data_IF_878392106448
#
_entry.id   IF_878392106448
#
_cell.length_a   1.000
_cell.length_b   1.000
_cell.length_c   1.000
_cell.angle_alpha   90.00
_cell.angle_beta   90.00
_cell.angle_gamma   90.00
#
_symmetry.space_group_name_H-M   'P 1'
#
loop_
_entity.id
_entity.type
_entity.pdbx_description
1 polymer ?
#
# COMPACT_ATOMS: atom_id res chain seq x y z
N UNK A 1 -5.89 19.57 18.65
CA UNK A 1 -4.65 19.24 18.78
C UNK A 1 -5.11 17.30 18.66
N UNK A 2 -4.25 16.52 17.93
CA UNK A 2 -4.62 15.17 18.06
C UNK A 2 -3.80 14.49 18.94
N UNK A 3 -4.37 13.87 19.57
CA UNK A 3 -3.95 12.65 20.44
C UNK A 3 -3.27 11.45 20.42
N UNK A 4 -2.85 11.33 18.70
CA UNK A 4 -2.84 9.94 18.09
C UNK A 4 -1.35 10.29 18.17
N UNK A 5 -0.39 9.14 18.20
CA UNK A 5 0.45 9.01 18.63
C UNK A 5 1.76 9.57 17.08
N UNK A 6 2.37 10.43 17.36
CA UNK A 6 2.81 10.71 16.17
C UNK A 6 4.15 10.10 15.90
N UNK A 7 4.18 9.79 14.52
CA UNK A 7 5.03 8.70 13.88
C UNK A 7 6.24 9.70 13.09
N UNK A 8 7.49 9.51 14.03
CA UNK A 8 8.13 10.20 13.70
C UNK A 8 10.07 9.50 12.57
N UNK A 9 10.19 9.38 11.47
CA UNK A 9 10.62 8.45 11.04
C UNK A 9 12.06 10.05 10.47
N UNK A 10 12.91 9.50 11.20
CA UNK A 10 14.46 10.03 10.89
C UNK A 10 15.67 9.26 10.23
N UNK A 11 15.39 7.78 9.72
CA UNK A 11 16.33 6.99 9.26
C UNK A 11 15.77 5.81 8.82
N UNK A 12 15.59 5.61 6.97
CA UNK A 12 15.31 4.60 6.60
C UNK A 12 16.31 3.28 6.45
N UNK A 13 16.12 2.02 7.16
CA UNK A 13 16.75 0.94 6.43
C UNK A 13 15.99 0.41 5.87
N UNK A 14 16.64 -0.62 4.58
CA UNK A 14 16.05 -1.57 4.00
C UNK A 14 15.45 -2.36 5.04
N UNK A 15 15.76 -3.08 6.12
CA UNK A 15 15.02 -3.86 6.95
C UNK A 15 13.67 -3.35 7.48
N UNK A 16 13.83 -2.02 8.16
CA UNK A 16 12.41 -1.40 8.37
C UNK A 16 11.29 -1.03 7.51
N UNK A 17 11.97 -0.86 6.49
CA UNK A 17 10.91 -1.05 4.99
C UNK A 17 9.99 -2.48 5.39
N UNK A 18 10.91 -3.54 5.01
CA UNK A 18 10.59 -4.67 4.23
C UNK A 18 10.03 -5.50 5.30
N UNK A 19 10.16 -5.10 6.85
CA UNK A 19 9.47 -5.33 8.10
C UNK A 19 8.23 -4.60 8.26
N UNK A 20 8.14 -3.03 7.79
CA UNK A 20 6.71 -2.17 8.17
C UNK A 20 5.50 -3.07 7.06
N UNK A 21 6.41 -3.55 5.58
CA UNK A 21 5.40 -4.17 4.42
C UNK A 21 4.60 -5.53 5.05
N UNK A 22 5.92 -6.26 5.70
CA UNK A 22 5.54 -8.01 6.18
C UNK A 22 4.62 -7.89 7.52
N UNK A 23 4.61 -6.87 8.07
CA UNK A 23 3.52 -6.44 8.81
C UNK A 23 2.37 -6.27 8.66
N UNK A 24 2.33 -4.99 7.76
CA UNK A 24 0.93 -4.31 6.93
C UNK A 24 0.27 -5.62 6.27
N UNK A 25 1.26 -6.16 5.46
CA UNK A 25 0.49 -7.54 4.90
C UNK A 25 -0.09 -8.56 5.48
N UNK A 26 0.66 -8.71 6.63
CA UNK A 26 0.38 -9.74 7.67
C UNK A 26 -1.48 -9.43 7.97
N UNK A 27 -1.47 -8.37 9.00
CA UNK A 27 -2.33 -7.32 9.61
C UNK A 27 -3.51 -7.22 8.71
N UNK A 28 -3.41 -7.20 7.26
CA UNK A 28 -4.49 -7.19 6.34
C UNK A 28 -4.91 -8.18 6.21
N UNK A 29 -3.89 -9.59 5.57
CA UNK A 29 -4.34 -10.47 5.49
C UNK A 29 -4.83 -11.38 6.61
N UNK A 30 -4.65 -11.44 8.14
CA UNK A 30 -5.18 -11.61 9.09
C UNK A 30 -6.79 -11.09 9.04
N UNK A 31 -6.89 -9.83 8.81
CA UNK A 31 -8.17 -9.18 8.92
C UNK A 31 -8.76 -9.78 7.84
N UNK A 32 -8.54 -10.15 6.55
CA UNK A 32 -9.17 -10.80 4.96
C UNK A 32 -9.48 -11.94 5.27
N UNK A 33 -8.79 -12.81 5.93
CA UNK A 33 -8.94 -14.24 6.36
C UNK A 33 -9.90 -14.80 7.30
N UNK A 34 -10.03 -13.66 8.67
CA UNK A 34 -10.79 -13.74 9.55
C UNK A 34 -12.49 -13.60 8.81
N UNK A 35 -12.66 -12.78 7.80
CA UNK A 35 -13.77 -12.15 7.63
C UNK A 35 -14.64 -13.73 6.55
N UNK A 36 -13.23 -13.93 5.53
CA UNK A 36 -13.48 -15.13 4.60
C UNK A 36 -14.26 -16.54 5.68
N UNK A 37 -13.36 -16.42 6.89
CA UNK A 37 -13.69 -17.98 7.51
C UNK A 37 -15.27 -17.47 8.23
N UNK A 38 -15.39 -16.52 8.50
CA UNK A 38 -16.69 -16.13 9.05
C UNK A 38 -17.89 -16.00 8.21
N UNK A 39 -17.08 -16.04 7.12
CA UNK A 39 -18.74 -15.99 5.77
C UNK A 39 -18.36 -17.54 5.51
N UNK A 40 -17.36 -18.12 5.50
CA UNK A 40 -17.51 -19.66 5.16
C UNK A 40 -18.71 -20.41 6.04
N UNK A 41 -18.28 -20.18 7.43
CA UNK A 41 -18.96 -20.42 8.33
C UNK A 41 -21.03 -20.52 8.49
N UNK A 42 -21.34 -18.80 8.32
CA UNK A 42 -22.47 -18.72 7.55
C UNK A 42 -22.88 -19.53 6.19
N UNK A 43 -21.97 -19.76 5.21
CA UNK A 43 -22.34 -20.59 4.11
C UNK A 43 -23.10 -22.03 4.63
N UNK A 44 -21.58 -22.52 5.57
CA UNK A 44 -22.06 -23.88 5.81
C UNK A 44 -23.27 -24.21 6.66
N UNK A 45 -23.44 -23.13 7.55
CA UNK A 45 -24.99 -22.82 8.35
C UNK A 45 -26.07 -22.82 7.22
N UNK A 46 -26.04 -22.06 6.89
CA UNK A 46 -27.16 -21.61 5.63
C UNK A 46 -27.41 -22.89 4.83
N UNK A 47 -25.95 -23.86 4.24
CA UNK A 47 -26.63 -25.19 3.94
C UNK A 47 -27.03 -26.39 4.69
N UNK A 48 -26.64 -26.22 5.84
CA UNK A 48 -26.81 -27.18 7.20
C UNK A 48 -28.65 -26.90 6.76
N UNK A 49 -28.97 -26.04 7.34
CA UNK A 49 -29.95 -25.60 7.80
C UNK A 49 -31.38 -26.15 6.65
N UNK A 50 -30.97 -25.96 5.42
CA UNK A 50 -31.60 -25.95 4.50
C UNK A 50 -31.86 -27.70 4.07
N UNK A 51 -30.30 -28.36 4.11
CA UNK A 51 -30.92 -29.93 4.12
C UNK A 51 -31.64 -30.35 5.34
N UNK A 52 -32.13 -30.12 6.16
CA UNK A 52 -32.62 -30.43 8.16
C UNK A 52 -34.09 -30.49 7.19
N UNK A 53 -34.60 -29.67 7.00
CA UNK A 53 -36.02 -29.15 6.38
C UNK A 53 -36.16 -30.43 5.11
N UNK A 54 -36.93 -31.88 5.83
CA UNK A 54 -36.46 -32.80 4.91
C UNK A 54 -38.47 -33.00 4.01
N UNK A 55 -39.10 -31.83 4.67
CA UNK A 55 -40.92 -31.92 4.46
C UNK A 55 -41.17 -31.12 3.26
N UNK A 56 -41.37 -31.98 2.01
CA UNK A 56 -42.34 -31.07 1.03
C UNK A 56 -41.97 -30.23 -0.03
N UNK A 57 -41.37 -31.21 -1.79
CA UNK A 57 -42.34 -30.94 -2.81
C UNK A 57 -42.17 -29.45 -3.57
N UNK A 58 -42.08 -28.55 -2.90
CA UNK A 58 -41.89 -27.19 -3.00
C UNK A 58 -39.70 -26.38 -3.17
N UNK A 59 -39.14 -27.30 -3.06
CA UNK A 59 -37.92 -27.14 -2.95
C UNK A 59 -37.07 -26.37 -3.80
N UNK A 60 -37.34 -26.33 -5.45
CA UNK A 60 -36.42 -25.97 -6.26
C UNK A 60 -36.39 -24.38 -6.32
N UNK A 61 -37.62 -23.60 -6.08
CA UNK A 61 -37.32 -21.97 -5.56
C UNK A 61 -36.91 -21.48 -4.28
N UNK A 62 -36.72 -22.36 -3.22
CA UNK A 62 -36.02 -22.20 -1.68
C UNK A 62 -35.03 -22.59 -2.44
N UNK A 63 -33.86 -23.26 -2.89
CA UNK A 63 -32.52 -23.73 -3.47
C UNK A 63 -32.27 -22.60 -4.31
N UNK A 64 -33.00 -21.91 -5.01
CA UNK A 64 -32.55 -21.11 -5.85
C UNK A 64 -32.36 -19.83 -5.51
N UNK A 65 -33.60 -19.66 -4.41
CA UNK A 65 -32.86 -18.37 -3.28
C UNK A 65 -31.59 -18.29 -2.70
N UNK A 66 -31.46 -19.86 -2.24
CA UNK A 66 -30.95 -20.20 -1.05
C UNK A 66 -29.01 -20.10 -2.16
N UNK A 67 -29.23 -20.35 -3.13
CA UNK A 67 -27.88 -20.48 -4.09
C UNK A 67 -27.37 -18.87 -4.52
N UNK A 68 -28.70 -18.25 -4.82
CA UNK A 68 -28.31 -16.30 -4.91
C UNK A 68 -28.14 -16.29 -3.57
N UNK A 69 -28.44 -16.52 -2.76
CA UNK A 69 -27.92 -15.36 -0.93
C UNK A 69 -26.82 -16.08 -0.84
N UNK A 70 -26.31 -17.42 -1.16
CA UNK A 70 -24.75 -17.59 -0.60
C UNK A 70 -23.65 -16.97 -1.83
N UNK A 71 -24.25 -17.15 -3.51
CA UNK A 71 -23.77 -16.36 -4.36
C UNK A 71 -23.60 -14.73 -3.81
N UNK A 72 -24.11 -14.29 -3.27
CA UNK A 72 -24.31 -12.74 -2.80
C UNK A 72 -22.95 -12.55 -1.51
N UNK A 73 -23.25 -13.40 -0.70
CA UNK A 73 -22.46 -13.51 0.28
C UNK A 73 -20.87 -13.61 -0.08
N UNK A 74 -20.53 -14.31 -1.38
CA UNK A 74 -19.24 -14.41 -2.02
C UNK A 74 -18.79 -13.03 -2.46
N UNK A 75 -19.98 -12.44 -3.41
CA UNK A 75 -19.77 -11.61 -3.89
C UNK A 75 -19.11 -10.51 -3.14
N UNK A 76 -20.08 -10.51 -1.57
CA UNK A 76 -19.64 -9.22 -0.66
C UNK A 76 -18.28 -9.29 -0.09
N UNK A 77 -17.91 -10.76 -0.07
CA UNK A 77 -16.80 -11.12 0.51
C UNK A 77 -15.54 -11.10 -0.17
N UNK A 78 -15.68 -11.12 -1.26
CA UNK A 78 -14.28 -10.30 -2.58
C UNK A 78 -14.40 -8.95 -2.45
N UNK A 79 -15.01 -8.52 -2.59
CA UNK A 79 -15.25 -7.08 -2.32
C UNK A 79 -14.66 -6.10 -1.44
N UNK A 80 -14.77 -6.84 -0.19
CA UNK A 80 -14.60 -6.72 0.94
C UNK A 80 -12.66 -7.10 1.13
N UNK A 81 -12.65 -8.15 0.47
CA UNK A 81 -11.09 -8.46 0.25
C UNK A 81 -10.14 -7.84 -0.70
N UNK A 82 -10.75 -7.54 -1.38
CA UNK A 82 -10.19 -6.23 -2.40
C UNK A 82 -10.31 -5.35 -1.92
N UNK A 83 -10.98 -4.44 -1.09
CA UNK A 83 -10.90 -3.23 -0.31
C UNK A 83 -9.90 -3.57 0.93
N UNK A 84 -9.83 -4.17 1.39
CA UNK A 84 -9.13 -4.65 2.54
C UNK A 84 -7.40 -4.84 1.95
N UNK A 85 -7.50 -5.44 0.71
CA UNK A 85 -5.84 -5.38 0.35
C UNK A 85 -5.63 -3.92 -0.31
N UNK A 86 -6.31 -3.67 -0.66
CA UNK A 86 -6.47 -2.43 -1.61
C UNK A 86 -4.86 -1.47 -0.89
N UNK A 87 -4.24 -1.35 -0.06
CA UNK A 87 -3.08 -0.27 0.22
C UNK A 87 -1.94 -1.38 -0.59
N UNK A 88 -1.92 -2.71 -0.57
CA UNK A 88 -1.10 -3.22 -0.92
C UNK A 88 -0.93 -3.70 -2.34
N UNK A 89 -2.29 -3.89 -2.32
CA UNK A 89 -2.43 -4.25 -4.10
C UNK A 89 -1.50 -2.53 -4.64
N UNK A 90 -2.07 -1.52 -4.19
CA UNK A 90 -1.75 0.16 -4.95
C UNK A 90 -0.04 0.42 -4.60
N UNK A 91 0.57 -0.20 -3.70
CA UNK A 91 2.39 -0.72 -3.32
C UNK A 91 2.65 -1.31 -4.65
N UNK A 92 2.08 -2.42 -4.52
CA UNK A 92 2.50 -3.38 -5.82
C UNK A 92 2.83 -2.86 -6.92
N UNK A 93 1.18 -2.71 -7.36
CA UNK A 93 1.08 -1.70 -8.50
C UNK A 93 2.37 -0.99 -9.46
N UNK A 94 2.50 0.06 -7.91
CA UNK A 94 3.60 1.38 -8.17
C UNK A 94 5.46 0.35 -8.24
N UNK A 95 5.92 -0.16 -7.53
CA UNK A 95 6.75 -1.30 -7.56
C UNK A 95 7.04 -1.69 -9.23
N UNK A 96 5.71 -2.44 -9.62
CA UNK A 96 5.90 -3.12 -10.87
C UNK A 96 6.01 -2.37 -11.77
N UNK A 97 5.66 -0.89 -11.92
CA UNK A 97 5.63 0.00 -12.71
C UNK A 97 7.02 0.82 -12.71
N UNK A 98 7.76 0.96 -11.57
CA UNK A 98 9.08 1.44 -11.62
C UNK A 98 10.54 0.61 -11.81
N UNK A 99 9.82 -0.80 -11.45
CA UNK A 99 11.07 -1.63 -11.54
C UNK A 99 11.24 -2.41 -12.57
N UNK A 100 10.66 -1.52 -13.72
CA UNK A 100 10.50 -2.45 -15.04
C UNK A 100 10.52 -4.22 -15.24
N UNK A 101 9.80 -4.99 -14.58
CA UNK A 101 9.10 -6.47 -14.89
C UNK A 101 10.35 -7.38 -14.07
N UNK A 102 11.27 -6.88 -13.00
CA UNK A 102 12.34 -7.44 -12.22
C UNK A 102 11.32 -7.80 -11.18
N UNK A 103 11.08 -9.31 -10.59
CA UNK A 103 10.34 -9.17 -9.30
C UNK A 103 10.82 -8.99 -8.09
N UNK A 104 10.39 -8.38 -7.04
CA UNK A 104 11.00 -8.14 -6.16
C UNK A 104 10.50 -9.22 -4.75
N UNK A 105 11.40 -9.24 -4.17
CA UNK A 105 11.01 -10.60 -2.82
C UNK A 105 11.43 -9.95 -2.04
N UNK A 106 10.43 -9.64 -0.74
CA UNK A 106 9.99 -8.97 0.46
C UNK A 106 10.49 -10.52 1.73
N UNK A 107 10.79 -11.16 0.93
CA UNK A 107 10.77 -12.87 1.74
C UNK A 107 9.86 -14.05 1.47
N UNK A 108 10.06 -14.91 2.43
CA UNK A 108 9.34 -16.08 2.09
C UNK A 108 7.37 -15.99 1.85
N UNK A 109 6.98 -15.02 2.12
CA UNK A 109 5.79 -14.57 2.19
C UNK A 109 4.85 -13.68 1.49
N UNK A 110 6.08 -12.84 0.74
CA UNK A 110 5.76 -11.71 -0.10
C UNK A 110 6.65 -11.01 -1.24
N UNK A 111 5.82 -11.25 -2.52
CA UNK A 111 6.68 -10.53 -3.73
C UNK A 111 5.71 -10.01 -4.43
N UNK A 112 6.46 -9.04 -5.34
CA UNK A 112 5.69 -8.01 -6.18
C UNK A 112 6.94 -8.45 -7.34
N UNK A 113 5.47 -8.37 -8.46
CA UNK A 113 6.08 -9.02 -9.78
C UNK A 113 6.38 -10.52 -10.37
N UNK A 114 7.18 -10.86 -11.19
CA UNK A 114 7.12 -12.20 -11.26
C UNK A 114 8.19 -13.00 -10.30
N UNK A 115 7.75 -13.98 -9.54
CA UNK A 115 8.63 -14.60 -8.33
C UNK A 115 9.96 -15.53 -8.58
N UNK A 116 9.91 -15.77 -10.08
CA UNK A 116 10.74 -16.79 -11.04
C UNK A 116 11.83 -15.37 -10.78
N UNK A 117 11.66 -14.58 -11.63
CA UNK A 117 12.57 -13.65 -11.84
C UNK A 117 12.92 -12.60 -10.52
N UNK A 118 12.20 -12.78 -9.64
CA UNK A 118 12.41 -11.97 -8.24
C UNK A 118 14.07 -12.16 -7.96
N UNK A 119 14.36 -10.65 -7.57
CA UNK A 119 15.47 -10.63 -7.07
C UNK A 119 15.27 -10.15 -5.20
N UNK A 120 16.17 -10.12 -4.56
CA UNK A 120 16.21 -10.40 -2.79
C UNK A 120 15.70 -8.38 -3.17
N UNK A 121 15.08 -7.84 -2.01
CA UNK A 121 15.23 -6.43 -1.38
C UNK A 121 16.02 -6.25 -1.22
N UNK A 122 17.10 -6.86 -0.51
CA UNK A 122 18.46 -6.27 -0.31
C UNK A 122 19.35 -5.55 -1.23
N UNK A 123 18.98 -6.50 -2.49
CA UNK A 123 19.55 -5.94 -3.96
C UNK A 123 19.36 -4.86 -4.35
N UNK A 124 18.29 -4.12 -3.81
CA UNK A 124 18.34 -2.89 -4.32
C UNK A 124 18.62 -1.64 -4.08
N UNK A 125 19.26 -0.68 -4.80
CA UNK A 125 19.95 0.66 -4.95
C UNK A 125 19.07 1.14 -3.50
N UNK A 126 20.34 1.96 -3.07
CA UNK A 126 19.49 3.25 -1.69
C UNK A 126 18.50 3.39 -2.03
N UNK A 127 18.81 4.70 -3.48
CA UNK A 127 17.74 5.25 -4.23
C UNK A 127 16.26 4.19 -4.10
N UNK A 128 16.21 3.22 -4.66
CA UNK A 128 15.29 2.34 -4.93
C UNK A 128 14.85 2.26 -3.22
N UNK A 129 15.15 1.67 -2.48
CA UNK A 129 14.70 1.25 -1.25
C UNK A 129 13.92 2.65 -0.92
N UNK A 130 14.90 3.94 -0.56
CA UNK A 130 14.55 5.19 -0.14
C UNK A 130 13.08 5.48 -0.91
N UNK A 131 12.61 5.48 -2.11
CA UNK A 131 11.63 5.38 -3.18
C UNK A 131 10.58 4.41 -2.70
N UNK A 132 10.64 2.91 -2.64
CA UNK A 132 10.01 2.47 -1.83
C UNK A 132 9.38 2.81 -0.63
N UNK A 133 10.17 3.35 -0.04
CA UNK A 133 10.26 3.59 1.52
C UNK A 133 8.67 4.76 1.33
N UNK A 134 8.67 5.72 0.29
CA UNK A 134 7.53 6.78 0.42
C UNK A 134 6.49 6.62 -0.38
N UNK A 135 6.83 5.25 -0.97
CA UNK A 135 5.45 4.58 -1.38
C UNK A 135 4.80 4.22 -0.02
N UNK A 136 5.67 3.00 0.07
CA UNK A 136 5.28 2.59 1.61
C UNK A 136 4.44 3.20 3.07
N UNK A 137 4.92 4.04 3.05
CA UNK A 137 4.44 4.97 4.19
C UNK A 137 3.29 6.07 3.32
N UNK A 138 3.23 6.48 2.42
CA UNK A 138 2.35 6.92 1.61
C UNK A 138 0.67 6.35 1.33
N UNK A 139 1.17 5.15 1.09
CA UNK A 139 0.15 3.72 1.36
C UNK A 139 -0.93 3.13 2.91
N UNK A 140 0.21 3.36 3.84
CA UNK A 140 -0.41 2.82 5.30
C UNK A 140 -0.76 3.74 5.81
N UNK A 141 0.40 4.48 6.00
CA UNK A 141 -0.36 6.12 6.65
C UNK A 141 -1.55 6.70 6.07
N UNK A 142 -2.99 7.29 7.12
CA UNK A 142 -3.28 8.28 6.27
C UNK A 142 -3.74 9.00 7.39
N UNK A 143 -3.98 10.84 6.97
CA UNK A 143 -3.69 11.64 7.33
C UNK A 143 -3.12 12.34 7.85
N UNK A 144 -1.76 11.94 7.94
CA UNK A 144 -0.22 12.05 8.13
C UNK A 144 0.39 13.56 7.62
N UNK A 145 1.10 14.06 8.62
CA UNK A 145 2.26 15.11 7.72
C UNK A 145 3.51 14.22 7.95
N UNK A 146 4.21 14.03 7.07
CA UNK A 146 5.22 12.98 6.23
C UNK A 146 6.30 14.73 6.06
N UNK A 147 7.23 14.65 6.82
CA UNK A 147 8.67 15.19 6.55
C UNK A 147 9.44 14.55 5.88
N UNK A 148 10.16 14.86 4.79
CA UNK A 148 11.58 14.91 3.59
C UNK A 148 12.42 15.54 3.92
N UNK A 149 13.71 15.10 4.33
CA UNK A 149 14.90 16.10 4.05
C UNK A 149 15.44 15.23 3.23
N UNK A 150 16.25 16.58 2.11
CA UNK A 150 17.20 16.15 1.45
C UNK A 150 16.48 14.87 0.30
N UNK A 151 15.95 14.20 0.09
CA UNK A 151 15.41 13.54 -0.85
C UNK A 151 16.18 13.18 -1.86
N UNK A 152 16.59 14.12 -2.65
CA UNK A 152 17.56 13.70 -3.91
C UNK A 152 19.01 13.35 -3.51
N UNK A 153 19.17 12.85 -3.04
CA UNK A 153 20.53 12.62 -1.92
C UNK A 153 20.81 10.86 -2.30
N UNK A 154 19.99 10.07 -2.69
CA UNK A 154 20.33 8.99 -2.88
C UNK A 154 19.12 8.40 -4.44
N UNK A 155 18.51 9.77 -4.71
CA UNK A 155 17.53 9.19 -6.06
C UNK A 155 18.04 10.17 -6.94
N UNK A 156 18.05 8.74 -8.24
CA UNK A 156 18.95 9.34 -9.32
C UNK A 156 17.90 10.17 -9.97
N UNK A 157 18.21 11.28 -10.57
CA UNK A 157 17.46 12.33 -11.94
C UNK A 157 15.89 12.03 -11.86
N UNK A 158 15.64 11.03 -12.60
CA UNK A 158 14.48 10.44 -13.00
C UNK A 158 13.90 10.40 -12.34
N UNK A 159 13.97 9.42 -10.82
CA UNK A 159 12.84 9.57 -10.08
C UNK A 159 13.17 10.67 -9.03
N UNK A 160 14.02 11.52 -8.79
CA UNK A 160 13.27 13.05 -8.25
C UNK A 160 12.17 13.55 -9.04
N UNK A 161 12.13 13.51 -10.55
CA UNK A 161 11.11 13.72 -11.10
C UNK A 161 10.15 13.52 -10.81
N UNK A 162 10.11 11.86 -10.34
CA UNK A 162 8.83 10.86 -10.95
C UNK A 162 8.02 10.89 -9.35
N UNK A 163 8.98 11.53 -8.18
CA UNK A 163 8.48 11.35 -6.80
C UNK A 163 7.24 11.82 -6.34
N UNK A 164 6.96 13.08 -6.85
CA UNK A 164 6.12 13.91 -6.40
C UNK A 164 4.44 13.06 -7.20
N UNK A 165 4.48 12.80 -7.91
CA UNK A 165 3.82 12.30 -9.15
C UNK A 165 3.41 11.17 -8.69
N UNK A 166 4.25 9.99 -7.92
CA UNK A 166 4.29 8.78 -7.51
C UNK A 166 3.25 9.40 -6.05
N UNK A 167 4.23 9.78 -5.28
CA UNK A 167 2.96 10.17 -3.86
C UNK A 167 1.63 10.74 -4.43
N UNK A 168 1.11 11.47 -5.20
CA UNK A 168 0.34 12.24 -5.73
C UNK A 168 -0.61 11.31 -6.38
N UNK A 169 -0.39 10.36 -6.79
CA UNK A 169 -1.25 9.26 -7.88
C UNK A 169 -1.60 7.94 -6.73
N UNK A 170 -1.09 8.42 -5.34
CA UNK A 170 -1.53 7.52 -4.49
C UNK A 170 -2.59 7.81 -3.94
N UNK A 171 -3.27 9.07 -4.54
CA UNK A 171 -4.45 9.77 -3.38
C UNK A 171 -4.79 9.27 -1.88
N UNK A 172 -3.21 9.77 -1.26
CA UNK A 172 -3.40 9.88 0.12
C UNK A 172 -3.87 10.71 0.84
N UNK A 173 -4.71 11.05 1.99
CA UNK A 173 -4.85 11.68 2.67
C UNK A 173 -3.51 12.77 3.44
N UNK A 174 -2.36 12.43 3.50
CA UNK A 174 -1.01 13.14 3.57
C UNK A 174 -0.94 14.14 3.65
N UNK A 175 -0.03 14.91 4.29
CA UNK A 175 0.43 16.09 3.26
C UNK A 175 2.14 15.98 3.76
N UNK A 176 2.73 16.27 2.53
CA UNK A 176 3.56 16.08 2.76
C UNK A 176 4.75 17.79 2.65
N UNK A 177 5.88 17.72 3.65
CA UNK A 177 6.64 18.96 3.83
C UNK A 177 8.15 18.09 3.41
N UNK A 178 8.32 18.98 2.20
CA UNK A 178 10.01 18.41 1.74
C UNK A 178 10.56 19.85 1.65
N UNK A 179 11.67 19.57 2.15
CA UNK A 179 13.02 20.11 1.58
C UNK A 179 14.11 19.48 1.26
N UNK A 180 14.49 20.29 -0.07
CA UNK A 180 14.93 19.52 -1.11
C UNK A 180 15.94 21.14 -2.07
N UNK A 181 17.06 20.78 -2.33
CA UNK A 181 17.95 21.83 -3.11
C UNK A 181 17.61 21.47 -4.12
N UNK A 182 17.23 20.02 -5.17
CA UNK A 182 17.02 19.65 -6.08
C UNK A 182 15.74 20.75 -6.84
N UNK A 183 15.90 21.18 -8.39
CA UNK A 183 14.79 21.69 -9.12
C UNK A 183 14.28 20.84 -9.67
N UNK A 184 14.47 19.46 -9.80
CA UNK A 184 14.18 18.54 -10.65
C UNK A 184 12.71 18.08 -9.57
N UNK A 185 12.48 18.34 -8.64
CA UNK A 185 11.83 17.85 -7.31
C UNK A 185 10.82 18.98 -7.24
N UNK A 186 11.12 20.36 -6.51
CA UNK A 186 10.59 21.55 -6.71
C UNK A 186 9.46 21.93 -7.99
N UNK A 187 10.27 22.24 -8.99
CA UNK A 187 10.10 23.22 -9.90
C UNK A 187 8.42 22.86 -10.78
N UNK A 188 7.73 21.53 -10.48
CA UNK A 188 6.63 20.85 -11.07
C UNK A 188 5.68 21.56 -10.43
N UNK A 189 6.21 22.18 -8.83
CA UNK A 189 5.05 22.73 -8.09
C UNK A 189 5.39 23.99 -7.91
N UNK A 190 5.41 25.16 -8.78
CA UNK A 190 5.83 26.67 -8.25
C UNK A 190 5.02 27.35 -7.01
N UNK A 191 3.54 26.85 -7.16
CA UNK A 191 2.75 27.24 -6.36
C UNK A 191 2.97 26.92 -5.31
N UNK A 192 3.30 25.92 -4.98
CA UNK A 192 3.91 25.52 -3.28
C UNK A 192 5.05 25.44 -2.85
N UNK A 193 6.64 26.25 -3.34
CA UNK A 193 7.42 26.45 -3.04
C UNK A 193 7.32 27.62 -1.81
N UNK A 194 8.40 27.28 -0.62
CA UNK A 194 8.62 28.09 0.21
C UNK A 194 10.41 28.08 0.10
N UNK A 195 10.57 29.49 -0.51
CA UNK A 195 12.13 30.35 -0.36
C UNK A 195 12.66 30.33 1.37
N UNK A 196 13.12 29.33 1.76
CA UNK A 196 13.67 29.59 3.33
C UNK A 196 15.06 31.03 3.55
N UNK A 197 15.75 30.90 1.95
CA UNK A 197 16.21 32.10 2.42
C UNK A 197 17.26 32.40 0.90
N UNK A 198 16.77 33.68 0.21
CA UNK A 198 17.82 33.76 -1.41
C UNK A 198 18.98 33.95 -1.34
N UNK A 199 19.81 34.23 0.02
CA UNK A 199 21.13 33.81 -0.09
C UNK A 199 21.82 32.73 0.32
N UNK A 200 22.70 32.34 -0.73
CA UNK A 200 23.11 31.09 -1.26
C UNK A 200 24.15 31.08 0.07
N UNK A 201 25.10 31.77 0.89
CA UNK A 201 26.00 31.78 1.74
C UNK A 201 26.73 32.30 1.12
N UNK A 202 27.21 32.35 -0.43
CA UNK A 202 27.95 32.80 -1.26
C UNK A 202 28.64 34.33 -1.18
N UNK A 203 27.91 34.89 -0.18
CA UNK A 203 28.85 35.96 -0.01
C UNK A 203 29.79 36.04 1.44
N UNK A 204 30.61 35.63 1.23
CA UNK A 204 31.92 35.00 2.04
C UNK A 204 32.13 35.90 3.04
N UNK A 205 31.69 35.61 4.34
CA UNK A 205 32.64 36.33 5.50
C UNK A 205 34.21 36.97 5.02
#
# INVERSE_FOLDING_TARGET
MTNDPHVFVSSISTVDIVGLLLRQYADLSEISNRNQQKTSQEIIETIKTFKSDKDDVLQIDTANSIIDQIRQKIEKMEENREVIMNPIAAVRSLVERLFKSTGINFGPRLSFGDAASAVNSDALSAGEKQMLSFICYNAFYKNSAIFIDEPELSLHVDWQRLLFTILEQQQSSNQFIIATHSPFIYSKYPDREININPDRGDRGL
#
